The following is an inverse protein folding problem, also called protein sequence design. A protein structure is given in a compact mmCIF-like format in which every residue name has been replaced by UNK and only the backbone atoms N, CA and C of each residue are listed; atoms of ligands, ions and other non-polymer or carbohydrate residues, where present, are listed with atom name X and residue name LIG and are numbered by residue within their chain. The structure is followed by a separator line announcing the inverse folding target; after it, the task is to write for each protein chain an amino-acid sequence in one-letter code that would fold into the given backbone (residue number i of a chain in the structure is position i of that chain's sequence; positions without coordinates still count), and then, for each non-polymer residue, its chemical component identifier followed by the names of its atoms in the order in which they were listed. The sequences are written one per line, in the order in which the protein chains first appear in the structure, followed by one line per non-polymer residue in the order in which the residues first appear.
data_IF_342794855061
#
_entry.id   IF_342794855061
#
_cell.length_a   1.000
_cell.length_b   1.000
_cell.length_c   1.000
_cell.angle_alpha   90.00
_cell.angle_beta   90.00
_cell.angle_gamma   90.00
#
_symmetry.space_group_name_H-M   'P 1'
#
loop_
_entity.id
_entity.type
_entity.pdbx_description
1 polymer ?
#
# COMPACT_ATOMS: atom_id res chain seq x y z
N UNK A 1 -80.04 -14.83 -12.58
CA UNK A 1 -79.37 -15.56 -13.84
C UNK A 1 -78.83 -14.68 -14.92
N UNK A 2 -77.55 -14.30 -14.32
CA UNK A 2 -76.25 -14.75 -15.27
C UNK A 2 -75.96 -14.19 -16.08
N UNK A 3 -75.45 -12.75 -15.91
CA UNK A 3 -74.60 -12.05 -16.95
C UNK A 3 -73.04 -11.83 -15.92
N UNK A 4 -72.39 -12.70 -16.24
CA UNK A 4 -71.03 -12.30 -15.77
C UNK A 4 -69.77 -12.47 -16.81
N UNK A 5 -68.98 -11.74 -16.61
CA UNK A 5 -67.99 -10.94 -18.07
C UNK A 5 -66.89 -12.08 -17.81
N UNK A 6 -66.39 -12.06 -19.03
CA UNK A 6 -64.75 -12.58 -19.38
C UNK A 6 -63.88 -11.12 -19.71
N UNK A 7 -63.17 -11.15 -18.84
CA UNK A 7 -61.52 -10.19 -19.05
C UNK A 7 -60.79 -10.25 -18.23
N UNK A 8 -59.70 -10.69 -18.72
CA UNK A 8 -58.22 -10.24 -17.60
C UNK A 8 -57.95 -10.58 -16.44
N UNK A 9 -57.59 -12.18 -16.99
CA UNK A 9 -55.80 -12.42 -16.19
C UNK A 9 -54.74 -12.15 -17.25
N UNK A 10 -54.47 -10.63 -16.66
CA UNK A 10 -52.59 -10.54 -17.26
C UNK A 10 -52.24 -10.84 -15.84
N UNK A 11 -51.24 -12.23 -16.33
CA UNK A 11 -50.11 -12.42 -15.74
C UNK A 11 -49.15 -11.21 -15.65
N UNK A 12 -48.93 -10.70 -14.58
CA UNK A 12 -48.34 -9.45 -14.41
C UNK A 12 -46.56 -10.44 -14.70
N UNK A 13 -46.05 -10.59 -15.82
CA UNK A 13 -44.91 -11.16 -15.96
C UNK A 13 -43.92 -10.78 -15.48
N UNK A 14 -43.41 -11.43 -14.78
CA UNK A 14 -42.01 -11.63 -13.81
C UNK A 14 -41.49 -11.98 -14.96
N UNK A 15 -40.96 -11.18 -15.64
CA UNK A 15 -39.11 -11.14 -16.44
C UNK A 15 -38.26 -11.32 -15.14
N UNK A 16 -38.20 -12.63 -15.15
CA UNK A 16 -36.99 -13.21 -14.66
C UNK A 16 -35.91 -12.26 -14.50
N UNK A 17 -35.17 -12.32 -13.17
CA UNK A 17 -34.21 -11.60 -13.07
C UNK A 17 -32.98 -12.13 -13.97
N UNK A 18 -32.78 -13.41 -13.63
CA UNK A 18 -32.35 -14.66 -14.28
C UNK A 18 -32.56 -14.05 -16.24
N UNK A 19 -33.23 -14.17 -16.62
CA UNK A 19 -33.14 -13.16 -18.13
C UNK A 19 -32.79 -12.13 -18.46
N UNK A 20 -33.04 -11.30 -17.58
CA UNK A 20 -32.63 -9.55 -17.12
C UNK A 20 -30.91 -10.21 -16.91
N UNK A 21 -30.15 -11.12 -16.23
CA UNK A 21 -28.91 -11.42 -16.00
C UNK A 21 -28.17 -11.84 -17.64
N UNK A 22 -29.06 -12.76 -17.88
CA UNK A 22 -28.73 -13.59 -19.47
C UNK A 22 -28.52 -12.29 -20.91
N UNK A 23 -29.43 -11.61 -20.43
CA UNK A 23 -29.46 -10.37 -21.59
C UNK A 23 -27.88 -9.20 -21.07
N UNK A 24 -27.57 -9.47 -20.00
CA UNK A 24 -26.71 -8.31 -19.61
C UNK A 24 -27.05 -6.63 -19.81
N UNK A 25 -28.54 -6.88 -19.06
CA UNK A 25 -29.55 -5.33 -19.08
C UNK A 25 -29.47 -4.95 -17.56
N UNK A 26 -28.49 -5.21 -16.87
CA UNK A 26 -28.25 -4.98 -15.33
C UNK A 26 -26.95 -4.64 -15.36
N UNK A 27 -25.81 -3.46 -15.81
CA UNK A 27 -24.83 -3.53 -15.09
C UNK A 27 -24.47 -3.31 -14.01
N UNK A 28 -23.08 -3.37 -13.25
CA UNK A 28 -22.95 -3.50 -11.80
C UNK A 28 -23.65 -2.07 -11.22
N UNK A 29 -24.48 -2.50 -10.06
CA UNK A 29 -25.14 -1.39 -8.99
C UNK A 29 -23.87 -0.35 -8.73
N UNK A 30 -24.73 0.94 -8.86
CA UNK A 30 -23.63 1.86 -8.82
C UNK A 30 -22.72 2.08 -7.15
N UNK A 31 -22.73 1.49 -6.00
CA UNK A 31 -22.64 1.47 -5.23
C UNK A 31 -21.23 0.28 -5.41
N UNK A 32 -21.48 -0.85 -6.14
CA UNK A 32 -20.20 -1.87 -6.18
C UNK A 32 -19.11 -1.56 -7.11
N UNK A 33 -20.02 -0.64 -8.33
CA UNK A 33 -18.92 0.50 -9.26
C UNK A 33 -18.02 0.82 -8.67
N UNK A 34 -18.62 1.82 -7.48
CA UNK A 34 -18.13 2.78 -6.63
C UNK A 34 -17.11 2.07 -5.46
N UNK A 35 -17.24 1.01 -5.12
CA UNK A 35 -16.11 0.13 -4.41
C UNK A 35 -15.33 -0.46 -5.40
N UNK A 36 -15.30 -0.92 -6.32
CA UNK A 36 -14.32 -1.14 -7.16
C UNK A 36 -13.42 -0.49 -7.89
N UNK A 37 -14.31 0.95 -8.06
CA UNK A 37 -13.45 2.02 -8.41
C UNK A 37 -12.45 2.84 -7.39
N UNK A 38 -12.86 2.48 -6.36
CA UNK A 38 -11.99 2.93 -4.89
C UNK A 38 -10.58 1.63 -4.84
N UNK A 39 -11.30 0.41 -4.76
CA UNK A 39 -10.20 -0.80 -4.58
C UNK A 39 -9.55 -0.19 -5.48
N UNK A 40 -9.62 -0.14 -6.96
CA UNK A 40 -8.52 -0.33 -8.00
C UNK A 40 -7.75 1.09 -7.88
N UNK A 41 -8.19 2.20 -7.02
CA UNK A 41 -7.58 3.45 -7.46
C UNK A 41 -6.52 3.34 -6.07
N UNK A 42 -7.29 2.60 -5.08
CA UNK A 42 -5.88 2.58 -3.23
C UNK A 42 -4.84 1.48 -4.21
N UNK A 43 -4.77 0.14 -4.82
CA UNK A 43 -4.06 -0.63 -5.60
C UNK A 43 -2.98 -0.46 -6.24
N UNK A 44 -3.75 0.65 -6.81
CA UNK A 44 -2.47 1.28 -7.95
C UNK A 44 -1.74 2.12 -7.27
N UNK A 45 -2.23 3.36 -5.99
CA UNK A 45 -1.01 4.08 -5.56
C UNK A 45 -0.35 3.13 -4.81
N UNK A 46 -0.80 1.91 -3.86
CA UNK A 46 0.50 1.07 -3.04
C UNK A 46 1.47 -0.07 -4.18
N UNK A 47 0.97 0.12 -5.13
CA UNK A 47 1.44 -0.61 -6.18
C UNK A 47 2.84 0.00 -6.90
N UNK A 48 2.45 1.50 -7.23
CA UNK A 48 3.22 2.28 -7.23
C UNK A 48 4.47 2.70 -5.70
N UNK A 49 4.01 2.28 -4.74
CA UNK A 49 5.24 2.77 -3.38
C UNK A 49 5.65 1.78 -3.53
N UNK A 50 5.62 0.22 -3.87
CA UNK A 50 5.95 -0.65 -3.53
C UNK A 50 6.89 -0.88 -4.71
N UNK A 51 6.93 -0.62 -6.33
CA UNK A 51 7.74 -0.87 -7.54
C UNK A 51 9.08 0.38 -6.56
N UNK A 52 8.46 1.82 -6.65
CA UNK A 52 9.49 2.44 -6.13
C UNK A 52 10.72 2.65 -5.23
N UNK A 53 9.68 1.70 -4.10
CA UNK A 53 10.15 1.92 -2.66
C UNK A 53 11.50 0.45 -3.25
N UNK A 54 10.84 -0.69 -3.61
CA UNK A 54 12.18 -1.62 -4.16
C UNK A 54 13.38 -1.43 -4.69
N UNK A 55 12.84 -0.94 -5.91
CA UNK A 55 14.13 -0.21 -6.52
C UNK A 55 14.80 1.05 -5.96
N UNK A 56 14.36 1.79 -5.13
CA UNK A 56 14.92 2.92 -4.13
C UNK A 56 16.25 1.77 -3.04
N UNK A 57 15.52 0.70 -2.97
CA UNK A 57 16.35 -0.20 -1.75
C UNK A 57 17.56 -1.00 -2.20
N UNK A 58 17.72 -1.13 -3.58
CA UNK A 58 18.77 -1.84 -4.33
C UNK A 58 20.22 -1.49 -3.96
N UNK A 59 20.49 -0.35 -3.84
CA UNK A 59 22.03 0.25 -3.47
C UNK A 59 21.75 0.47 -1.94
N UNK A 60 21.00 0.59 -1.58
CA UNK A 60 21.18 -0.08 0.41
C UNK A 60 20.75 -1.04 0.71
N UNK A 61 20.76 -2.20 0.01
CA UNK A 61 21.06 -3.64 -0.15
C UNK A 61 22.30 -3.97 -0.74
N UNK A 62 22.96 -3.19 -1.03
CA UNK A 62 24.37 -3.66 -2.10
C UNK A 62 25.28 -2.86 -0.87
N UNK A 63 25.03 -1.90 -0.07
CA UNK A 63 25.52 -1.45 0.89
C UNK A 63 25.60 -2.20 2.08
N UNK A 64 24.43 -2.79 2.14
CA UNK A 64 24.85 -3.62 3.30
C UNK A 64 25.60 -5.03 3.18
N UNK A 65 25.08 -5.66 1.75
CA UNK A 65 26.41 -6.62 1.57
C UNK A 65 27.65 -6.10 1.79
N UNK A 66 28.27 -5.07 1.29
CA UNK A 66 29.34 -4.48 1.11
C UNK A 66 29.98 -4.61 2.93
N UNK A 67 28.95 -3.96 3.46
CA UNK A 67 29.08 -4.41 5.08
C UNK A 67 29.25 -5.34 5.67
N UNK A 68 28.44 -6.42 5.30
CA UNK A 68 28.77 -8.04 5.72
C UNK A 68 30.20 -8.52 4.87
N UNK A 69 30.71 -7.93 3.92
CA UNK A 69 31.97 -8.47 3.52
C UNK A 69 33.27 -7.84 4.00
N UNK A 70 33.14 -6.62 5.19
CA UNK A 70 34.00 -6.14 5.67
C UNK A 70 34.48 -5.92 7.48
N UNK A 71 32.79 -6.93 7.58
CA UNK A 71 32.46 -7.25 9.50
C UNK A 71 32.60 -8.80 9.58
N UNK A 72 32.99 -9.14 10.28
CA UNK A 72 33.35 -10.88 10.83
C UNK A 72 31.82 -11.37 11.80
N UNK A 73 31.00 -10.37 12.03
CA UNK A 73 29.61 -10.92 12.51
C UNK A 73 29.16 -9.80 13.09
N UNK A 74 27.68 -9.62 13.31
CA UNK A 74 26.43 -9.04 14.14
C UNK A 74 27.03 -8.16 14.97
N UNK A 75 28.09 -8.28 16.07
CA UNK A 75 28.52 -7.77 16.57
C UNK A 75 29.61 -6.53 16.45
N UNK A 76 29.98 -6.54 15.42
CA UNK A 76 31.46 -5.58 14.36
C UNK A 76 30.75 -4.80 14.15
N UNK A 77 29.35 -3.85 14.41
CA UNK A 77 29.09 -2.55 14.43
C UNK A 77 29.73 -2.02 15.52
N UNK A 78 29.80 -2.56 16.52
CA UNK A 78 30.20 -1.33 17.81
C UNK A 78 31.63 -1.15 17.79
N UNK A 79 32.59 -1.10 16.41
CA UNK A 79 33.65 -0.40 16.66
C UNK A 79 33.17 1.03 15.48
N UNK A 80 32.22 0.81 14.71
CA UNK A 80 31.83 2.15 14.52
C UNK A 80 30.46 2.80 13.98
N UNK A 81 29.54 2.35 14.69
CA UNK A 81 28.47 3.05 14.44
C UNK A 81 28.33 2.47 15.95
N UNK A 82 26.87 3.59 16.70
CA UNK A 82 26.58 4.28 17.90
C UNK A 82 25.37 2.55 18.21
N UNK A 83 25.17 2.29 17.32
CA UNK A 83 24.09 1.37 17.95
C UNK A 83 24.06 0.11 16.94
N UNK A 84 22.94 -1.27 16.71
CA UNK A 84 23.49 -2.06 16.31
C UNK A 84 22.20 -1.91 14.52
N UNK A 85 22.93 -2.42 13.68
CA UNK A 85 22.45 -2.71 12.35
C UNK A 85 21.21 -3.85 12.05
N UNK A 86 20.64 -4.02 12.94
CA UNK A 86 19.43 -5.15 13.05
C UNK A 86 17.88 -4.34 12.41
N UNK A 87 17.65 -3.40 12.77
CA UNK A 87 16.55 -2.68 12.28
C UNK A 87 16.67 -2.30 11.02
N UNK A 88 17.97 -1.79 10.43
CA UNK A 88 18.35 -1.88 9.25
C UNK A 88 18.31 -2.59 8.11
N UNK A 89 18.71 -4.00 8.50
CA UNK A 89 18.35 -5.03 7.62
C UNK A 89 17.38 -5.57 7.62
N UNK A 90 16.82 -5.88 8.43
CA UNK A 90 14.96 -5.70 8.22
C UNK A 90 14.06 -4.70 8.05
N UNK A 91 14.46 -3.34 7.46
CA UNK A 91 13.44 -2.37 7.21
C UNK A 91 13.94 -2.32 5.51
N UNK A 92 15.41 -2.84 5.34
CA UNK A 92 15.87 -2.81 3.89
C UNK A 92 14.70 -3.87 3.10
N UNK A 93 14.69 -4.93 4.14
CA UNK A 93 14.31 -6.57 3.49
C UNK A 93 15.31 -7.14 2.77
N UNK A 94 16.80 -7.23 3.30
CA UNK A 94 17.65 -7.42 2.54
C UNK A 94 18.02 -9.06 2.93
N UNK A 95 18.33 -9.60 1.99
CA UNK A 95 18.79 -11.32 2.19
C UNK A 95 19.72 -11.19 3.42
N UNK A 96 19.86 -12.50 3.82
CA UNK A 96 20.84 -12.69 5.52
C UNK A 96 22.06 -12.90 5.27
N UNK A 97 23.14 -11.38 6.19
CA UNK A 97 24.39 -11.47 5.46
C UNK A 97 25.32 -12.68 5.70
N UNK A 98 26.39 -12.48 4.47
CA UNK A 98 27.51 -13.35 4.70
C UNK A 98 28.50 -12.74 5.06
N UNK A 99 29.02 -13.33 6.09
CA UNK A 99 30.05 -12.53 6.71
C UNK A 99 31.45 -13.03 6.74
N UNK A 100 32.32 -11.58 6.68
CA UNK A 100 33.67 -12.35 6.01
C UNK A 100 34.59 -12.99 7.39
N UNK A 101 35.30 -13.90 6.58
CA UNK A 101 36.27 -15.19 7.31
C UNK A 101 37.29 -14.40 8.05
N UNK A 102 37.28 -12.50 7.95
CA UNK A 102 38.97 -12.37 8.68
C UNK A 102 38.42 -10.74 8.91
N UNK A 103 38.66 -9.95 9.75
CA UNK A 103 39.06 -9.15 10.18
C UNK A 103 39.70 -7.80 9.22
N UNK A 104 38.64 -7.17 8.06
CA UNK A 104 39.07 -5.88 7.23
C UNK A 104 39.59 -4.74 8.43
N UNK A 105 40.98 -4.18 7.91
CA UNK A 105 41.14 -2.94 8.67
C UNK A 105 39.98 -2.10 8.81
N UNK A 106 40.34 -1.30 9.95
CA UNK A 106 39.81 -0.34 10.75
C UNK A 106 38.90 0.85 9.30
N UNK A 107 40.10 1.48 8.68
CA UNK A 107 39.74 2.26 7.80
C UNK A 107 38.72 1.96 6.74
N UNK A 108 38.65 0.58 6.39
CA UNK A 108 38.12 0.19 5.30
C UNK A 108 36.32 0.18 5.82
N UNK A 109 36.60 -1.00 7.25
CA UNK A 109 35.06 -0.75 7.52
C UNK A 109 34.84 0.88 7.57
N UNK A 110 35.43 1.83 8.34
CA UNK A 110 35.00 2.99 8.12
C UNK A 110 34.66 3.90 6.84
N UNK A 111 34.76 3.42 5.88
CA UNK A 111 34.88 3.96 4.59
C UNK A 111 33.17 3.50 4.20
N UNK A 112 33.23 2.15 4.46
CA UNK A 112 32.41 1.49 3.78
C UNK A 112 30.82 1.85 4.72
N UNK A 113 30.90 1.94 6.27
CA UNK A 113 30.15 1.86 6.93
C UNK A 113 29.65 3.87 6.27
N UNK A 114 30.61 4.89 6.31
CA UNK A 114 30.04 6.43 5.75
C UNK A 114 29.05 6.04 3.95
N UNK A 115 29.79 4.69 3.99
CA UNK A 115 29.24 4.94 2.05
C UNK A 115 27.61 4.55 2.41
N UNK A 116 27.66 3.60 3.22
CA UNK A 116 26.14 2.80 3.60
C UNK A 116 25.02 4.10 4.63
N UNK A 117 25.83 4.80 5.29
CA UNK A 117 25.02 6.05 5.71
C UNK A 117 25.02 7.09 4.98
N UNK A 118 25.78 6.95 4.17
CA UNK A 118 24.97 8.09 2.83
C UNK A 118 24.11 7.55 2.12
N UNK A 119 24.08 6.33 1.88
CA UNK A 119 23.14 5.40 0.54
C UNK A 119 21.57 5.35 1.31
N UNK A 120 21.85 5.26 2.86
CA UNK A 120 20.16 5.39 3.24
C UNK A 120 19.90 6.99 3.74
N UNK A 121 20.50 7.90 4.12
CA UNK A 121 19.80 9.38 4.16
C UNK A 121 19.46 9.47 2.32
N UNK A 122 20.29 9.18 1.49
CA UNK A 122 19.95 9.38 0.39
C UNK A 122 18.56 8.62 -0.29
N UNK A 123 18.57 7.52 0.34
CA UNK A 123 17.25 6.69 -0.28
C UNK A 123 16.14 7.68 0.85
N UNK A 124 16.08 7.80 2.29
CA UNK A 124 14.86 8.92 2.88
C UNK A 124 14.38 10.25 2.47
N UNK A 125 15.58 10.74 1.60
CA UNK A 125 15.76 12.07 0.65
C UNK A 125 14.62 11.78 -0.36
N UNK A 126 15.11 11.06 -1.25
CA UNK A 126 14.66 10.78 -2.75
C UNK A 126 12.76 10.14 -2.34
N UNK A 127 12.92 8.87 -1.57
CA UNK A 127 11.75 8.32 -0.80
C UNK A 127 10.70 9.50 -0.02
N UNK A 128 11.19 10.51 0.39
CA UNK A 128 9.83 11.89 1.10
C UNK A 128 9.54 12.49 -0.61
N UNK A 129 10.72 12.79 -1.41
CA UNK A 129 10.23 13.50 -2.52
C UNK A 129 9.58 12.68 -3.26
N UNK A 130 9.66 11.51 -3.45
CA UNK A 130 8.62 10.76 -4.60
C UNK A 130 7.52 10.40 -3.71
N UNK A 131 6.89 10.26 -2.13
CA UNK A 131 6.06 10.33 -2.03
C UNK A 131 5.27 12.06 -1.83
N UNK A 132 5.73 13.04 -2.02
CA UNK A 132 5.34 14.58 -2.02
C UNK A 132 4.76 14.50 -3.49
N UNK A 133 5.41 13.89 -4.19
CA UNK A 133 5.19 13.86 -6.09
C UNK A 133 4.47 13.14 -6.52
N UNK A 134 4.04 12.05 -5.55
CA UNK A 134 2.20 11.49 -6.00
C UNK A 134 0.82 12.66 -6.41
N UNK A 135 0.74 12.37 -7.13
CA UNK A 135 -0.88 13.09 -7.72
C UNK A 135 -1.53 12.37 -7.09
N UNK A 136 -1.95 12.31 -5.46
CA UNK A 136 -3.06 11.97 -4.67
C UNK A 136 -4.29 12.38 -4.82
N UNK A 137 -4.49 13.43 -5.44
CA UNK A 137 -6.21 14.08 -6.08
C UNK A 137 -7.06 13.46 -6.59
N UNK A 138 -6.23 12.58 -7.55
CA UNK A 138 -7.76 11.94 -8.17
C UNK A 138 -8.14 10.75 -7.24
N UNK A 139 -7.09 10.07 -6.56
CA UNK A 139 -8.07 8.64 -5.62
C UNK A 139 -8.59 9.48 -4.68
N UNK A 140 -7.92 10.49 -3.92
CA UNK A 140 -8.82 11.19 -3.13
C UNK A 140 -10.05 11.71 -3.29
N UNK A 141 -10.20 11.83 -4.19
CA UNK A 141 -11.62 12.09 -5.24
C UNK A 141 -12.63 10.76 -5.18
N UNK A 142 -12.14 9.55 -5.40
CA UNK A 142 -12.43 8.49 -5.35
C UNK A 142 -12.90 8.08 -3.81
N UNK A 143 -12.01 8.36 -3.26
CA UNK A 143 -12.39 8.12 -1.44
C UNK A 143 -13.52 8.64 -0.93
N UNK A 144 -13.65 10.58 -1.10
CA UNK A 144 -14.43 11.06 -0.64
C UNK A 144 -16.13 10.49 -1.62
N UNK A 145 -15.64 10.47 -2.62
CA UNK A 145 -17.38 10.16 -3.20
C UNK A 145 -17.75 8.41 -2.88
N UNK A 146 -16.64 7.48 -2.28
CA UNK A 146 -16.96 6.61 -2.02
C UNK A 146 -17.49 6.94 -0.28
N UNK A 147 -17.27 7.66 0.39
CA UNK A 147 -17.18 7.82 1.68
C UNK A 147 -18.88 8.86 2.18
N UNK A 148 -19.18 9.25 0.77
CA UNK A 148 -20.14 10.54 0.91
C UNK A 148 -21.53 9.06 0.22
N UNK A 149 -21.37 8.50 -0.49
CA UNK A 149 -22.61 8.03 -1.49
C UNK A 149 -22.38 6.68 -1.00
N UNK A 150 -21.60 5.59 -0.82
CA UNK A 150 -21.81 4.36 -1.68
C UNK A 150 -22.86 3.69 -0.27
N UNK A 151 -23.23 4.33 1.21
CA UNK A 151 -23.97 3.67 1.70
C UNK A 151 -25.67 3.99 1.55
N UNK A 152 -25.29 5.24 1.06
CA UNK A 152 -26.92 6.44 0.17
C UNK A 152 -27.16 4.68 -1.08
N UNK A 153 -26.12 4.74 -1.90
CA UNK A 153 -26.58 4.14 -3.22
C UNK A 153 -26.59 2.70 -2.58
N UNK A 154 -26.42 1.80 -1.88
CA UNK A 154 -26.29 0.54 -1.41
C UNK A 154 -27.54 0.53 -0.88
N UNK A 155 -28.33 1.26 0.15
CA UNK A 155 -29.64 1.79 1.03
C UNK A 155 -30.60 1.69 -0.19
N UNK A 156 -30.70 2.21 -1.15
CA UNK A 156 -31.58 2.24 -2.33
C UNK A 156 -31.92 1.45 -3.20
N UNK A 157 -30.78 0.46 -3.36
CA UNK A 157 -30.78 -1.11 -3.82
C UNK A 157 -31.20 -2.54 -2.82
N UNK A 158 -31.04 -1.97 -1.69
CA UNK A 158 -31.23 -2.55 -0.41
C UNK A 158 -32.62 -2.51 0.49
N UNK A 159 -33.71 -1.63 0.59
CA UNK A 159 -34.42 -0.96 0.84
C UNK A 159 -34.37 -0.79 2.33
N UNK A 160 -32.89 -0.71 2.85
CA UNK A 160 -33.07 -0.87 4.26
C UNK A 160 -31.48 0.04 4.99
N UNK A 161 -31.52 0.78 5.14
CA UNK A 161 -30.67 1.71 5.81
C UNK A 161 -29.68 0.97 7.08
N UNK A 162 -30.09 -0.45 7.36
CA UNK A 162 -29.26 -0.69 8.74
C UNK A 162 -28.77 -1.73 7.92
N UNK A 163 -29.02 -2.60 6.53
CA UNK A 163 -28.51 -3.70 5.50
C UNK A 163 -27.28 -3.28 4.71
N UNK A 164 -28.13 -1.78 4.25
CA UNK A 164 -26.51 -0.93 4.00
C UNK A 164 -25.50 -0.34 4.34
N UNK A 165 -25.53 0.04 5.90
CA UNK A 165 -24.49 0.05 6.76
C UNK A 165 -23.66 -0.91 6.65
N UNK A 166 -23.75 -1.91 7.17
CA UNK A 166 -23.48 -3.18 7.38
C UNK A 166 -21.92 -3.41 6.44
N UNK A 167 -20.98 -3.51 7.37
CA UNK A 167 -19.51 -3.93 6.48
C UNK A 167 -19.19 -2.55 5.68
N UNK A 168 -19.34 -1.12 6.34
CA UNK A 168 -19.25 -0.33 5.75
C UNK A 168 -17.95 0.35 6.29
N UNK A 169 -17.02 1.08 6.20
CA UNK A 169 -15.76 1.45 6.65
C UNK A 169 -15.11 2.80 6.01
N UNK A 170 -15.21 3.79 6.44
CA UNK A 170 -15.02 4.77 5.10
C UNK A 170 -13.35 4.57 5.71
N UNK A 171 -12.91 5.06 4.38
CA UNK A 171 -11.47 5.89 3.93
C UNK A 171 -11.28 6.85 4.16
N UNK A 172 -9.86 6.98 5.05
CA UNK A 172 -9.23 8.20 5.49
C UNK A 172 -8.80 8.44 4.30
N UNK A 173 -8.64 10.00 3.66
CA UNK A 173 -7.91 10.14 2.88
C UNK A 173 -5.95 10.26 2.79
N UNK A 174 -5.83 9.92 1.17
CA UNK A 174 -4.35 9.54 1.46
C UNK A 174 -3.69 11.15 1.41
N UNK A 175 -2.42 10.68 2.25
CA UNK A 175 -1.54 11.57 2.18
C UNK A 175 -0.08 11.32 2.14
N UNK A 176 1.01 12.48 1.88
CA UNK A 176 2.57 11.90 2.41
C UNK A 176 2.94 11.10 3.29
N UNK A 177 1.77 11.52 4.63
CA UNK A 177 2.36 11.19 5.80
C UNK A 177 1.46 9.92 6.15
N UNK A 178 0.17 9.80 5.48
CA UNK A 178 -0.27 8.14 5.75
C UNK A 178 0.61 7.28 5.00
N UNK A 179 1.09 7.61 3.51
CA UNK A 179 1.85 6.46 3.00
C UNK A 179 2.71 6.27 3.85
N UNK A 180 4.05 7.12 4.47
CA UNK A 180 4.73 6.81 5.53
C UNK A 180 4.19 5.79 6.05
N UNK A 181 3.60 5.63 6.79
CA UNK A 181 2.97 4.99 8.33
C UNK A 181 3.48 3.63 7.26
N UNK A 182 2.74 3.55 6.29
CA UNK A 182 2.61 2.12 5.68
C UNK A 182 4.03 1.60 4.99
N UNK A 183 4.65 2.71 4.73
CA UNK A 183 6.39 2.29 4.17
C UNK A 183 7.41 3.94 4.77
N UNK A 184 7.47 2.63 5.49
CA UNK A 184 7.99 3.86 6.49
C UNK A 184 9.63 4.12 5.87
N UNK A 185 10.46 5.59 6.38
CA UNK A 185 11.68 5.76 6.24
C UNK A 185 12.57 4.51 7.03
N UNK A 186 13.99 4.52 6.32
CA UNK A 186 15.12 4.02 7.06
C UNK A 186 15.97 4.43 8.09
N UNK A 187 16.19 3.67 9.34
CA UNK A 187 17.03 4.33 10.39
C UNK A 187 17.95 4.09 9.82
N UNK A 188 18.58 5.88 10.11
CA UNK A 188 19.80 6.03 9.83
C UNK A 188 21.19 5.76 10.66
N UNK A 189 21.51 4.77 10.50
CA UNK A 189 22.79 4.34 11.11
C UNK A 189 23.42 5.60 12.01
N UNK A 190 23.89 5.79 13.06
CA UNK A 190 24.31 6.64 13.67
C UNK A 190 26.08 6.28 13.80
N UNK A 191 27.16 7.23 13.15
CA UNK A 191 28.39 6.59 13.31
C UNK A 191 29.22 7.13 14.76
N UNK A 192 30.06 6.67 15.00
CA UNK A 192 30.40 7.28 16.33
C UNK A 192 31.38 8.18 16.11
N UNK A 193 31.47 9.38 16.68
CA UNK A 193 32.74 10.32 16.77
C UNK A 193 33.84 9.62 16.87
N UNK A 194 34.74 10.29 16.00
CA UNK A 194 36.14 9.90 16.17
C UNK A 194 36.77 10.66 16.66
#
# INVERSE_FOLDING_TARGET
MSVDDVEDSVPAMSVDSKVKELMGLFDVPAFARRGQDLEYSLKWIHARCLQEREESLEMVRLRLRQWSRVATGPGDWSEVFAGPLDSLWQHAQSEPPVWAGRVAPARQKRTVARDLVASVQRFNVRWRQFLESLDLGPTNQVIDQYNKYYVLEKECVMGSARLASRHFTPVPQLSPEVLLRDYPMLPVPELLAV
#
